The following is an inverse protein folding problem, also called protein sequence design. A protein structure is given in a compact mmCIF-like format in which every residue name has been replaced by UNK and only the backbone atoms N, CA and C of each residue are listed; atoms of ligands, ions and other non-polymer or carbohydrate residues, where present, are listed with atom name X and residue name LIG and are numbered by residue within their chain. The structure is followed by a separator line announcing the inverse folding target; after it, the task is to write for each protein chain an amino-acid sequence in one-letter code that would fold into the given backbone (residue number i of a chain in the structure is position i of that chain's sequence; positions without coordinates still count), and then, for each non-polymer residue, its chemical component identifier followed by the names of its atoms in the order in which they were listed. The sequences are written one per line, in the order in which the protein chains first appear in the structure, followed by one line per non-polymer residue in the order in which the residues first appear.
data_IF_615086458197
#
_entry.id   IF_615086458197
#
_cell.length_a   1.000
_cell.length_b   1.000
_cell.length_c   1.000
_cell.angle_alpha   90.00
_cell.angle_beta   90.00
_cell.angle_gamma   90.00
#
_symmetry.space_group_name_H-M   'P 1'
#
loop_
_entity.id
_entity.type
_entity.pdbx_description
1 polymer ?
#
# COMPACT_ATOMS: atom_id res chain seq x y z
N UNK A 1 25.43 -31.52 3.69
CA UNK A 1 24.30 -30.09 3.54
C UNK A 1 24.71 -29.65 2.49
N UNK A 2 24.29 -28.93 1.28
CA UNK A 2 24.67 -28.27 0.52
C UNK A 2 25.21 -26.96 0.91
N UNK A 3 25.94 -25.89 1.15
CA UNK A 3 26.67 -24.58 1.25
C UNK A 3 25.84 -23.32 0.60
N UNK A 4 24.54 -23.05 1.36
CA UNK A 4 24.11 -22.07 0.15
C UNK A 4 25.82 -20.80 0.09
N UNK A 5 25.63 -20.64 -1.31
CA UNK A 5 27.24 -19.47 -1.71
C UNK A 5 26.35 -17.94 -1.83
N UNK A 6 26.34 -17.64 -0.43
CA UNK A 6 26.10 -16.03 0.33
C UNK A 6 27.20 -15.34 -0.88
N UNK A 7 27.05 -14.90 -1.42
CA UNK A 7 27.54 -13.56 -2.89
C UNK A 7 26.85 -12.50 -1.65
N UNK A 8 27.63 -11.60 -1.54
CA UNK A 8 27.07 -10.34 -1.16
C UNK A 8 27.13 -9.23 -2.12
N UNK A 9 26.28 -9.02 -2.24
CA UNK A 9 25.71 -7.65 -3.19
C UNK A 9 25.99 -6.56 -2.92
N UNK A 10 26.56 -5.32 -3.28
CA UNK A 10 26.16 -4.06 -2.68
C UNK A 10 25.24 -3.20 -3.09
N UNK A 11 24.22 -2.63 -2.22
CA UNK A 11 22.80 -2.52 -2.87
C UNK A 11 22.83 -1.14 -4.08
N UNK A 12 24.32 -0.33 -3.86
CA UNK A 12 24.70 0.79 -4.99
C UNK A 12 24.27 0.29 -6.81
N UNK A 13 24.46 -1.20 -6.60
CA UNK A 13 24.29 -1.97 -7.58
C UNK A 13 23.20 -2.23 -8.32
N UNK A 14 22.65 -2.56 -7.37
CA UNK A 14 20.86 -2.53 -8.01
C UNK A 14 20.10 -1.56 -7.86
N UNK A 15 20.25 -0.32 -7.01
CA UNK A 15 19.78 1.12 -7.28
C UNK A 15 19.12 1.50 -8.53
N UNK A 16 19.61 1.43 -9.59
CA UNK A 16 19.26 1.62 -10.79
C UNK A 16 18.02 1.09 -11.26
N UNK A 17 17.22 -0.24 -10.75
CA UNK A 17 16.00 -0.79 -10.94
C UNK A 17 15.24 -0.79 -9.98
N UNK A 18 15.16 -0.12 -8.80
CA UNK A 18 14.85 -0.43 -7.41
C UNK A 18 14.25 1.12 -7.01
N UNK A 19 14.79 2.59 -7.82
CA UNK A 19 14.38 3.80 -7.54
C UNK A 19 13.20 4.11 -8.30
N UNK A 20 12.69 5.47 -8.10
CA UNK A 20 11.53 5.68 -8.77
C UNK A 20 12.52 7.01 -9.83
N UNK A 21 12.32 6.83 -10.75
CA UNK A 21 12.94 8.13 -11.90
C UNK A 21 12.06 9.72 -11.70
N UNK A 22 10.99 9.37 -11.29
CA UNK A 22 10.79 11.24 -10.93
C UNK A 22 10.93 11.81 -9.45
N UNK A 23 11.23 11.06 -8.43
CA UNK A 23 11.36 11.27 -7.08
C UNK A 23 12.94 10.91 -6.55
N UNK A 24 13.72 10.24 -7.36
CA UNK A 24 15.16 9.55 -7.17
C UNK A 24 15.14 8.96 -5.72
N UNK A 25 14.10 8.60 -4.83
CA UNK A 25 13.95 7.69 -3.77
C UNK A 25 13.76 6.42 -4.39
N UNK A 26 13.56 5.61 -3.42
CA UNK A 26 13.26 3.77 -3.68
C UNK A 26 11.69 4.47 -4.10
N UNK A 27 11.71 2.48 -4.62
CA UNK A 27 9.68 2.35 -4.62
C UNK A 27 9.04 2.24 -3.48
N UNK A 28 7.86 3.40 -3.55
CA UNK A 28 6.80 3.14 -2.37
C UNK A 28 5.75 3.32 -3.31
N UNK A 29 4.95 1.79 -2.91
CA UNK A 29 3.61 1.99 -3.84
C UNK A 29 4.02 1.80 -5.19
N UNK A 30 4.93 0.71 -5.62
CA UNK A 30 5.77 0.67 -7.16
C UNK A 30 4.12 0.12 -8.13
N UNK A 31 3.99 1.45 -8.74
CA UNK A 31 3.46 1.34 -9.47
C UNK A 31 3.98 1.35 -11.33
N UNK A 32 3.51 0.82 -12.11
CA UNK A 32 4.12 0.11 -13.68
C UNK A 32 3.02 0.48 -14.63
N UNK A 33 3.37 1.26 -15.48
CA UNK A 33 2.85 1.45 -16.69
C UNK A 33 2.60 0.44 -17.44
N UNK A 34 1.57 -0.17 -18.34
CA UNK A 34 1.37 -1.50 -18.85
C UNK A 34 1.98 -1.63 -20.20
N UNK A 35 1.81 0.02 -21.04
CA UNK A 35 2.13 -0.27 -22.27
C UNK A 35 3.67 -0.23 -22.24
N UNK A 36 4.42 -0.26 -21.23
CA UNK A 36 6.23 -0.03 -21.76
C UNK A 36 6.64 -0.08 -20.25
N UNK A 37 6.25 -0.91 -19.32
CA UNK A 37 6.93 -1.43 -18.18
C UNK A 37 7.68 -0.94 -17.19
N UNK A 38 7.41 0.35 -17.55
CA UNK A 38 8.23 1.08 -16.29
C UNK A 38 7.46 1.80 -14.85
N UNK A 39 8.23 1.52 -14.02
CA UNK A 39 7.83 1.13 -12.35
C UNK A 39 7.97 2.92 -12.08
N UNK A 40 7.48 3.17 -11.23
CA UNK A 40 7.74 4.39 -10.26
C UNK A 40 6.56 4.31 -8.78
N UNK A 41 7.07 5.42 -7.92
CA UNK A 41 6.14 5.73 -7.07
C UNK A 41 4.65 5.95 -7.43
N UNK A 42 3.77 5.51 -6.74
CA UNK A 42 2.01 5.75 -7.17
C UNK A 42 1.82 7.04 -7.05
N UNK A 43 2.20 7.96 -6.02
CA UNK A 43 1.89 9.02 -5.37
C UNK A 43 2.90 10.35 -6.52
N UNK A 44 4.40 9.36 -7.52
CA UNK A 44 4.95 10.31 -8.28
C UNK A 44 4.26 10.29 -9.49
N UNK A 45 3.28 9.41 -9.97
CA UNK A 45 3.67 8.49 -11.38
C UNK A 45 2.14 9.20 -11.45
N UNK A 46 1.15 9.25 -10.42
CA UNK A 46 -0.55 9.76 -10.43
C UNK A 46 -0.05 10.93 -10.17
N UNK A 47 0.20 12.00 -9.88
CA UNK A 47 0.60 13.33 -9.88
C UNK A 47 1.33 13.44 -11.21
N UNK A 48 2.18 12.98 -11.83
CA UNK A 48 2.59 13.58 -12.95
C UNK A 48 1.60 12.91 -14.09
N UNK A 49 0.71 12.50 -13.99
CA UNK A 49 -0.61 11.82 -14.93
C UNK A 49 -2.04 12.89 -14.45
N UNK A 50 -2.15 14.35 -13.77
CA UNK A 50 -2.53 14.89 -13.90
C UNK A 50 -2.39 15.78 -14.91
N UNK A 51 -1.29 16.22 -15.01
CA UNK A 51 -0.83 17.26 -16.10
C UNK A 51 -0.29 16.33 -17.66
N UNK A 52 -0.37 14.98 -17.91
CA UNK A 52 0.26 14.50 -18.70
C UNK A 52 -0.37 13.17 -19.05
N UNK A 53 0.12 12.69 -20.37
CA UNK A 53 -0.66 11.20 -20.74
C UNK A 53 0.53 10.49 -21.19
N UNK A 54 1.99 10.86 -21.38
CA UNK A 54 3.18 9.97 -21.83
C UNK A 54 3.88 9.61 -19.93
N UNK A 55 4.44 8.43 -20.84
CA UNK A 55 5.51 7.72 -19.47
C UNK A 55 6.49 8.56 -19.47
N UNK A 56 7.07 9.10 -17.80
CA UNK A 56 8.22 9.77 -18.02
C UNK A 56 9.54 9.30 -18.42
N UNK A 57 9.52 8.32 -18.42
CA UNK A 57 10.73 7.75 -19.13
C UNK A 57 10.83 7.92 -20.40
N UNK A 58 10.16 7.02 -21.35
CA UNK A 58 9.93 6.42 -22.41
C UNK A 58 9.39 7.51 -23.43
N UNK A 59 8.79 8.52 -22.85
CA UNK A 59 7.66 9.42 -23.55
C UNK A 59 6.66 8.89 -24.75
N UNK A 60 6.54 7.60 -24.25
CA UNK A 60 5.55 7.08 -25.20
C UNK A 60 3.88 7.24 -24.77
N UNK A 61 3.19 7.66 -25.41
CA UNK A 61 1.42 7.87 -24.96
C UNK A 61 0.86 6.71 -24.30
N UNK A 62 0.54 6.82 -22.69
CA UNK A 62 0.25 5.95 -22.35
C UNK A 62 -1.13 5.77 -22.68
N UNK A 63 -2.26 6.39 -22.54
CA UNK A 63 -3.34 6.39 -22.94
C UNK A 63 -3.87 7.75 -23.48
N UNK A 64 -4.37 8.04 -24.85
CA UNK A 64 -5.21 9.73 -24.96
C UNK A 64 -6.09 10.25 -24.21
N UNK A 65 -6.90 9.57 -23.03
CA UNK A 65 -7.90 10.57 -22.25
C UNK A 65 -7.49 10.08 -20.97
N UNK A 66 -7.38 9.03 -20.02
CA UNK A 66 -7.30 8.12 -19.30
C UNK A 66 -6.18 7.35 -19.16
N UNK A 67 -4.81 8.12 -19.03
CA UNK A 67 -3.87 7.87 -18.76
C UNK A 67 -3.63 7.09 -17.54
N UNK A 68 -4.53 7.26 -16.28
CA UNK A 68 -4.49 6.57 -14.99
C UNK A 68 -5.12 5.00 -14.84
N UNK A 69 -5.91 4.88 -16.40
CA UNK A 69 -6.37 3.09 -16.36
C UNK A 69 -5.54 2.18 -16.98
N UNK A 70 -4.60 2.51 -17.49
CA UNK A 70 -3.20 1.88 -17.84
C UNK A 70 -2.36 2.08 -17.07
N UNK A 71 -1.96 1.77 -15.52
CA UNK A 71 -1.29 2.17 -15.00
C UNK A 71 -1.77 1.03 -13.80
N UNK A 72 -0.48 0.27 -13.13
CA UNK A 72 -1.11 -1.00 -11.99
C UNK A 72 -0.54 -0.91 -11.28
N UNK A 73 -0.48 -1.47 -9.93
CA UNK A 73 0.45 -1.82 -8.53
C UNK A 73 0.91 -2.97 -8.82
N UNK A 74 2.06 -2.65 -8.84
CA UNK A 74 3.18 -3.63 -9.27
C UNK A 74 3.88 -4.46 -7.78
N UNK A 75 2.89 -5.47 -7.11
CA UNK A 75 3.30 -5.73 -5.65
C UNK A 75 4.38 -6.34 -5.67
N UNK A 76 5.00 -7.44 -7.25
CA UNK A 76 5.98 -7.99 -7.08
C UNK A 76 7.37 -7.24 -7.07
N UNK A 77 7.52 -5.76 -7.94
CA UNK A 77 8.60 -4.92 -7.45
C UNK A 77 8.58 -4.37 -6.08
N UNK A 78 7.17 -4.03 -5.10
CA UNK A 78 7.46 -3.45 -4.06
C UNK A 78 7.98 -4.61 -3.15
N UNK A 79 7.33 -5.76 -3.32
CA UNK A 79 7.85 -6.89 -2.65
C UNK A 79 9.53 -6.88 -2.70
N UNK A 80 10.15 -7.03 -3.76
CA UNK A 80 11.21 -6.87 -4.15
C UNK A 80 11.96 -5.94 -3.73
N UNK A 81 11.64 -4.43 -3.58
CA UNK A 81 12.31 -3.34 -3.03
C UNK A 81 12.24 -3.71 -1.44
N UNK A 82 11.40 -3.70 -1.13
CA UNK A 82 11.13 -4.06 0.91
C UNK A 82 11.83 -5.23 0.49
N UNK A 83 12.26 -6.17 0.39
CA UNK A 83 12.97 -7.93 0.68
C UNK A 83 15.27 -7.09 0.27
N UNK A 84 15.16 -6.41 -0.73
CA UNK A 84 15.94 -5.80 -1.10
C UNK A 84 17.06 -4.83 -0.32
N UNK A 85 15.78 -3.49 0.49
CA UNK A 85 16.28 -2.51 0.77
C UNK A 85 15.87 -2.31 2.34
N UNK A 86 17.10 -2.89 3.47
CA UNK A 86 16.99 -3.43 4.78
C UNK A 86 16.06 -1.84 5.68
N UNK A 87 15.21 -2.32 6.56
CA UNK A 87 14.53 -1.50 7.28
C UNK A 87 13.49 -0.07 6.40
N UNK A 88 13.35 -0.34 4.84
CA UNK A 88 12.64 0.18 4.17
C UNK A 88 10.91 0.58 4.12
N UNK A 89 10.74 -0.47 4.34
CA UNK A 89 9.07 -1.18 4.72
C UNK A 89 8.55 -0.45 6.47
N UNK A 90 9.91 -0.73 7.50
CA UNK A 90 9.45 -0.38 8.77
C UNK A 90 9.10 1.10 8.44
N UNK A 91 10.43 1.89 8.35
CA UNK A 91 10.40 3.44 7.77
C UNK A 91 9.37 3.93 7.65
N UNK A 92 8.76 3.59 6.32
CA UNK A 92 7.81 4.22 5.54
C UNK A 92 6.45 3.83 6.54
N UNK A 93 6.06 2.84 7.25
CA UNK A 93 4.90 2.02 8.15
C UNK A 93 5.03 3.35 9.44
N UNK A 94 6.53 3.25 9.84
CA UNK A 94 6.73 4.41 10.81
C UNK A 94 5.81 5.76 10.39
N UNK A 95 6.43 6.71 8.81
CA UNK A 95 5.90 8.19 8.70
C UNK A 95 4.77 7.93 8.81
N UNK A 96 4.10 6.83 7.96
CA UNK A 96 2.34 6.54 7.71
C UNK A 96 1.86 6.98 8.99
N UNK A 97 2.26 5.66 10.07
CA UNK A 97 1.30 6.25 11.39
C UNK A 97 1.79 7.41 12.13
N UNK A 98 2.84 7.92 12.07
CA UNK A 98 3.52 8.95 12.83
C UNK A 98 2.59 10.67 11.73
N UNK A 99 1.79 10.48 10.75
CA UNK A 99 1.11 11.64 9.63
C UNK A 99 -0.45 11.04 10.33
N UNK A 100 -1.07 10.00 10.53
CA UNK A 100 -2.50 9.86 10.84
C UNK A 100 -1.92 10.28 12.03
N UNK A 101 -1.12 9.85 13.01
CA UNK A 101 -1.12 10.42 14.74
C UNK A 101 -1.42 11.74 14.93
N UNK A 102 -0.65 12.77 14.16
CA UNK A 102 -0.31 13.94 13.99
C UNK A 102 -1.73 14.91 13.63
N UNK A 103 -2.49 13.86 12.85
CA UNK A 103 -3.57 14.40 12.65
C UNK A 103 -5.05 13.94 13.70
N UNK A 104 -4.72 12.99 14.63
CA UNK A 104 -5.82 12.23 15.33
C UNK A 104 -6.59 11.10 14.78
N UNK A 105 -6.04 10.66 13.68
CA UNK A 105 -6.88 10.23 12.78
C UNK A 105 -5.67 8.61 12.44
N UNK A 106 -6.60 7.34 12.47
CA UNK A 106 -6.47 6.27 12.57
C UNK A 106 -5.81 5.67 10.75
N UNK A 107 -4.79 5.02 10.66
CA UNK A 107 -4.09 4.33 9.44
C UNK A 107 -5.41 3.61 8.37
N UNK A 108 -5.37 3.81 7.59
CA UNK A 108 -6.01 3.16 6.69
C UNK A 108 -5.24 1.61 6.34
N UNK A 109 -6.24 0.76 6.29
CA UNK A 109 -5.67 -0.59 6.39
C UNK A 109 -4.97 -1.59 6.90
N UNK A 110 -4.16 -0.92 8.02
CA UNK A 110 -4.11 -1.53 9.49
C UNK A 110 -4.59 -2.93 9.94
N UNK A 111 -5.00 -3.87 9.94
CA UNK A 111 -5.26 -5.06 9.95
C UNK A 111 -5.04 -5.15 11.03
N UNK A 112 -5.90 -5.64 12.31
CA UNK A 112 -5.85 -5.51 13.55
C UNK A 112 -5.65 -7.02 14.02
N UNK A 113 -4.49 -7.47 13.79
CA UNK A 113 -4.14 -8.92 13.90
C UNK A 113 -2.73 -8.89 14.99
N UNK A 114 -2.89 -10.03 15.92
CA UNK A 114 -1.97 -10.14 16.51
C UNK A 114 -0.13 -10.14 16.29
N UNK A 115 0.91 -9.63 17.41
CA UNK A 115 0.80 -9.35 18.86
C UNK A 115 0.90 -8.39 19.45
N UNK A 116 0.92 -8.49 20.62
CA UNK A 116 0.94 -9.00 21.93
C UNK A 116 0.54 -7.97 23.12
N UNK A 117 0.22 -8.59 24.03
CA UNK A 117 -0.04 -7.49 25.20
C UNK A 117 0.32 -6.77 26.15
N UNK A 118 0.44 -5.54 26.76
CA UNK A 118 0.67 -4.88 27.43
C UNK A 118 -0.18 -4.11 27.93
N UNK A 119 -0.63 -4.37 28.74
CA UNK A 119 -2.05 -3.97 30.09
C UNK A 119 -1.44 -3.21 31.06
N UNK A 120 -1.64 -1.51 30.60
CA UNK A 120 -1.50 -0.63 31.89
C UNK A 120 -3.48 -0.70 32.15
N UNK A 121 -3.54 -1.34 32.76
CA UNK A 121 -4.79 -0.77 34.02
C UNK A 121 -4.80 0.13 34.85
N UNK A 122 -5.49 0.96 34.66
CA UNK A 122 -5.77 2.29 35.77
C UNK A 122 -7.39 2.53 35.59
N UNK A 123 -8.36 1.56 36.29
CA UNK A 123 -9.85 1.64 36.76
C UNK A 123 -9.57 2.96 37.76
N UNK A 124 -10.48 3.85 38.14
CA UNK A 124 -11.39 4.42 39.22
C UNK A 124 -12.39 5.32 38.88
N UNK A 125 -13.58 5.21 38.73
CA UNK A 125 -14.82 6.17 38.95
C UNK A 125 -14.96 7.79 39.04
N UNK A 126 -15.83 8.14 39.03
CA UNK A 126 -17.21 7.86 39.41
C UNK A 126 -18.36 8.61 38.41
N UNK A 127 -19.39 8.07 38.36
CA UNK A 127 -20.97 8.74 38.25
C UNK A 127 -21.52 10.24 37.18
N UNK A 128 -22.06 10.31 36.58
CA UNK A 128 -22.97 11.13 36.28
C UNK A 128 -24.51 10.90 36.04
N UNK A 129 -25.69 10.94 36.48
CA UNK A 129 -27.33 10.23 35.71
C UNK A 129 -27.65 11.69 35.11
N UNK A 130 -28.53 11.44 33.90
CA UNK A 130 -29.50 12.49 33.33
C UNK A 130 -30.26 11.93 32.37
N UNK A 131 -31.74 12.05 32.45
CA UNK A 131 -33.04 11.62 31.19
C UNK A 131 -33.52 13.40 31.50
N UNK A 132 -34.18 13.30 29.90
CA UNK A 132 -34.74 12.67 29.19
C UNK A 132 -34.61 13.58 27.86
N UNK A 133 -35.43 12.90 26.66
CA UNK A 133 -36.41 12.02 26.08
C UNK A 133 -36.39 12.24 24.73
N UNK A 134 -37.83 11.71 23.57
CA UNK A 134 -38.14 12.25 22.62
C UNK A 134 -37.72 11.90 21.38
N UNK A 135 -38.03 10.64 20.88
CA UNK A 135 -38.27 10.47 20.04
C UNK A 135 -38.59 11.09 17.61
N UNK A 136 -37.97 10.55 17.26
CA UNK A 136 -38.68 10.47 15.90
C UNK A 136 -38.19 9.23 14.96
N UNK A 137 -39.16 8.87 14.38
CA UNK A 137 -39.01 7.23 13.51
C UNK A 137 -38.67 7.58 11.91
N UNK A 138 -37.79 6.57 11.68
CA UNK A 138 -38.02 6.08 9.78
C UNK A 138 -37.70 4.32 9.65
N UNK A 139 -38.60 3.74 9.41
CA UNK A 139 -38.45 2.77 8.91
C UNK A 139 -37.48 2.77 7.19
N UNK A 140 -37.07 1.81 6.89
CA UNK A 140 -36.56 -0.01 6.83
C UNK A 140 -35.65 -0.50 6.39
N UNK A 141 -35.69 -1.98 6.27
CA UNK A 141 -35.10 -2.93 6.27
C UNK A 141 -34.30 -3.08 4.66
N UNK A 142 -33.14 -3.38 4.23
CA UNK A 142 -33.10 -4.57 3.91
C UNK A 142 -31.41 -5.46 3.70
N UNK A 143 -31.18 -6.52 4.20
CA UNK A 143 -30.16 -7.26 4.25
C UNK A 143 -29.57 -7.77 3.12
N UNK A 144 -28.48 -7.91 2.53
CA UNK A 144 -27.45 -9.42 2.01
C UNK A 144 -26.40 -9.39 2.29
N UNK A 145 -25.73 -10.39 2.09
CA UNK A 145 -24.26 -11.18 2.26
C UNK A 145 -23.89 -10.89 0.97
N UNK A 146 -22.41 -10.61 1.36
CA UNK A 146 -21.06 -11.86 0.61
C UNK A 146 -21.17 -12.47 -1.08
N UNK A 147 -20.48 -12.08 -1.29
CA UNK A 147 -19.52 -13.17 -1.88
C UNK A 147 -17.89 -12.69 -2.35
N UNK A 148 -17.35 -13.29 -1.36
CA UNK A 148 -15.60 -13.09 -1.25
C UNK A 148 -15.84 -14.39 -2.45
N UNK A 149 -14.78 -13.69 -3.60
CA UNK A 149 -13.94 -14.53 -4.71
C UNK A 149 -12.64 -14.52 -4.63
N UNK A 150 -12.34 -15.72 -4.18
CA UNK A 150 -11.07 -16.61 -4.05
C UNK A 150 -10.21 -17.11 -5.47
N UNK A 151 -9.34 -15.51 -5.95
CA UNK A 151 -8.78 -16.09 -7.23
C UNK A 151 -7.25 -16.98 -7.02
N UNK A 152 -7.55 -17.91 -6.42
CA UNK A 152 -6.13 -19.08 -6.13
C UNK A 152 -6.41 -19.59 -7.21
N UNK A 153 -5.19 -18.87 -8.49
CA UNK A 153 -4.52 -19.31 -9.83
C UNK A 153 -4.16 -20.93 -9.87
N UNK A 154 -4.54 -21.75 -10.06
CA UNK A 154 -3.63 -23.14 -10.17
C UNK A 154 -3.14 -23.59 -11.37
N UNK A 155 -2.06 -23.03 -11.85
CA UNK A 155 -1.88 -23.28 -13.17
C UNK A 155 -0.89 -25.10 -12.91
N UNK A 156 -1.49 -25.77 -13.51
CA UNK A 156 -1.29 -27.26 -14.02
C UNK A 156 0.09 -27.16 -14.96
N UNK A 157 1.50 -27.54 -14.48
CA UNK A 157 2.37 -27.97 -15.14
C UNK A 157 2.47 -28.99 -15.73
N UNK A 158 2.08 -28.64 -17.35
CA UNK A 158 2.19 -29.42 -18.24
C UNK A 158 3.80 -30.26 -18.87
N UNK A 159 3.70 -31.47 -18.55
CA UNK A 159 5.19 -32.38 -18.64
C UNK A 159 5.02 -32.56 -20.05
#
# INVERSE_FOLDING_TARGET
TPKMLTRKIKLWDINAHITCRLCNGYLIDATTVTECLHTFCRSCLVKYLEENNTCPTCRIVIHQSHPLQYIGHDRTMQDIVYKLVPGLQEAEMKKQREFYHKLGMEVPGDIKGETCSTKQHLDSHRNGETKPDENSNKETSEEKQEEDNDYHRSDEQVT
#
